data_IF_270634928242
#
_entry.id   IF_270634928242
#
_cell.length_a   1.000
_cell.length_b   1.000
_cell.length_c   1.000
_cell.angle_alpha   90.00
_cell.angle_beta   90.00
_cell.angle_gamma   90.00
#
_symmetry.space_group_name_H-M   'P 1'
#
loop_
_entity.id
_entity.type
_entity.pdbx_description
1 polymer ?
#
# COMPACT_ATOMS: atom_id res chain seq x y z
N UNK A 1 -20.56 13.02 13.20
CA UNK A 1 -19.66 11.40 13.70
C UNK A 1 -18.63 12.69 13.63
N UNK A 2 -17.89 11.86 14.74
CA UNK A 2 -16.25 12.32 15.26
C UNK A 2 -15.59 12.18 13.81
N UNK A 3 -14.78 13.45 13.41
CA UNK A 3 -13.85 13.12 12.31
C UNK A 3 -13.12 11.90 12.27
N UNK A 4 -12.81 11.52 13.22
CA UNK A 4 -11.98 10.09 13.24
C UNK A 4 -13.03 8.88 12.49
N UNK A 5 -13.95 9.14 12.71
CA UNK A 5 -14.98 7.97 12.06
C UNK A 5 -14.91 8.41 10.69
N UNK A 6 -15.01 9.25 10.28
CA UNK A 6 -15.59 10.27 9.24
C UNK A 6 -14.06 9.59 8.24
N UNK A 7 -13.14 9.54 8.78
CA UNK A 7 -11.78 9.69 8.18
C UNK A 7 -11.81 8.12 7.98
N UNK A 8 -12.27 6.93 8.76
CA UNK A 8 -12.37 5.06 8.99
C UNK A 8 -13.37 5.04 7.60
N UNK A 9 -14.85 5.72 7.59
CA UNK A 9 -15.53 6.02 6.67
C UNK A 9 -14.76 5.75 5.20
N UNK A 10 -14.47 6.95 4.77
CA UNK A 10 -13.40 7.58 3.49
C UNK A 10 -11.82 6.44 3.37
N UNK A 11 -11.49 6.39 3.86
CA UNK A 11 -10.62 4.89 3.78
C UNK A 11 -11.33 3.45 3.50
N UNK A 12 -12.20 3.15 4.40
CA UNK A 12 -12.86 2.10 4.19
C UNK A 12 -13.64 1.98 2.55
N UNK A 13 -14.28 2.94 2.22
CA UNK A 13 -14.67 3.15 0.83
C UNK A 13 -14.14 3.43 0.18
N UNK A 14 -12.65 3.52 0.02
CA UNK A 14 -11.52 3.83 -1.13
C UNK A 14 -11.26 2.27 -1.13
N UNK A 15 -11.06 1.21 0.24
CA UNK A 15 -10.83 -0.10 -0.37
C UNK A 15 -11.60 -0.79 -0.83
N UNK A 16 -12.76 -0.52 -0.88
CA UNK A 16 -13.77 -1.11 -1.63
C UNK A 16 -14.18 -0.90 -2.71
N UNK A 17 -14.02 0.34 -3.10
CA UNK A 17 -14.48 0.74 -4.15
C UNK A 17 -13.82 0.08 -5.74
N UNK A 18 -14.43 -0.55 -6.54
CA UNK A 18 -14.04 -0.76 -7.74
C UNK A 18 -12.76 -0.51 -8.24
N UNK A 19 -12.65 1.13 -8.09
CA UNK A 19 -11.47 1.60 -8.64
C UNK A 19 -10.20 1.56 -7.75
N UNK A 20 -10.11 0.85 -6.21
CA UNK A 20 -9.11 0.43 -5.89
C UNK A 20 -9.50 -1.30 -5.68
N UNK A 21 -9.79 -1.62 -7.06
CA UNK A 21 -9.27 -3.27 -7.12
C UNK A 21 -7.64 -3.55 -7.29
N UNK A 22 -6.61 -2.56 -7.44
CA UNK A 22 -5.52 -2.94 -7.79
C UNK A 22 -5.14 -3.04 -6.41
N UNK A 23 -5.51 -2.16 -5.28
CA UNK A 23 -4.94 -2.49 -3.71
C UNK A 23 -5.47 -3.55 -3.75
N UNK A 24 -6.41 -3.88 -3.40
CA UNK A 24 -7.01 -5.42 -3.09
C UNK A 24 -6.06 -6.44 -3.60
N UNK A 25 -5.45 -6.37 -4.61
CA UNK A 25 -5.15 -7.33 -5.97
C UNK A 25 -3.74 -7.43 -5.74
N UNK A 26 -3.15 -6.46 -4.59
CA UNK A 26 -1.81 -6.04 -4.91
C UNK A 26 -2.15 -6.62 -3.15
N UNK A 27 -2.77 -7.22 -2.46
CA UNK A 27 -2.37 -7.37 -0.87
C UNK A 27 -2.49 -9.01 -0.95
N UNK A 28 -3.24 -9.15 -2.01
CA UNK A 28 -3.88 -10.72 -2.04
C UNK A 28 -2.50 -11.35 -3.02
N UNK A 29 -1.52 -10.77 -3.67
CA UNK A 29 -0.13 -11.15 -4.42
C UNK A 29 0.53 -10.73 -3.20
N UNK A 30 0.79 -10.12 -2.06
CA UNK A 30 1.58 -10.27 -1.12
C UNK A 30 1.10 -11.44 -0.35
N UNK A 31 0.54 -11.08 0.11
CA UNK A 31 -0.01 -12.62 1.21
C UNK A 31 -0.41 -14.19 0.44
N UNK A 32 -0.29 -14.20 -0.80
CA UNK A 32 -0.35 -15.71 -1.42
C UNK A 32 0.60 -16.28 -0.90
N UNK A 33 1.48 -16.00 -0.54
CA UNK A 33 2.94 -17.15 -1.02
C UNK A 33 3.47 -17.32 0.88
N UNK A 34 2.62 -16.75 1.63
CA UNK A 34 2.76 -17.01 3.00
C UNK A 34 1.66 -18.21 3.38
N UNK A 35 2.07 -19.09 4.32
CA UNK A 35 1.43 -20.32 4.67
C UNK A 35 1.16 -19.63 6.37
N UNK A 36 -0.06 -20.86 7.20
CA UNK A 36 -0.29 -20.26 7.73
C UNK A 36 0.55 -19.85 9.57
N UNK A 37 1.94 -21.01 8.86
CA UNK A 37 3.07 -20.96 9.90
C UNK A 37 4.32 -19.91 10.08
N UNK A 38 3.91 -19.05 8.20
CA UNK A 38 4.21 -18.02 8.45
C UNK A 38 3.96 -16.54 8.69
N UNK A 39 2.86 -16.50 9.46
CA UNK A 39 2.20 -15.34 10.10
C UNK A 39 2.76 -14.30 10.95
N UNK A 40 3.92 -14.76 11.28
CA UNK A 40 5.11 -13.53 12.02
C UNK A 40 5.33 -12.95 10.24
N UNK A 41 6.00 -13.92 9.45
CA UNK A 41 6.98 -12.97 8.46
C UNK A 41 5.71 -12.18 7.80
N UNK A 42 4.43 -12.46 7.67
CA UNK A 42 3.34 -11.80 6.71
C UNK A 42 3.18 -10.32 7.91
N UNK A 43 3.28 -11.01 8.58
CA UNK A 43 2.64 -9.53 9.71
C UNK A 43 3.72 -8.32 9.48
N UNK A 44 5.06 -8.57 9.41
CA UNK A 44 6.23 -7.74 9.22
C UNK A 44 6.28 -6.79 7.82
N UNK A 45 5.72 -8.24 6.83
CA UNK A 45 5.46 -7.38 5.54
C UNK A 45 4.20 -6.24 5.60
N UNK A 46 3.18 -6.98 5.94
CA UNK A 46 2.22 -6.12 6.50
C UNK A 46 2.71 -5.12 7.08
N UNK A 47 2.76 -4.72 7.98
CA UNK A 47 3.32 -3.45 8.48
C UNK A 47 4.21 -2.91 7.77
N UNK A 48 5.06 -3.53 7.03
CA UNK A 48 6.14 -2.46 6.62
C UNK A 48 5.40 -1.46 5.50
N UNK A 49 4.50 -2.21 4.69
CA UNK A 49 3.49 -1.89 4.08
C UNK A 49 2.59 -0.52 4.49
N UNK A 50 1.81 -0.51 5.91
CA UNK A 50 0.93 0.13 6.82
C UNK A 50 2.02 1.30 6.68
N UNK A 51 3.26 0.95 7.20
CA UNK A 51 3.84 2.35 7.44
C UNK A 51 4.62 3.09 6.31
N UNK A 52 4.87 2.50 5.16
CA UNK A 52 5.33 3.22 4.07
C UNK A 52 4.01 4.11 3.25
N UNK A 53 3.03 3.46 3.69
CA UNK A 53 1.27 4.04 3.12
C UNK A 53 1.14 5.37 3.91
N UNK A 54 0.96 5.45 5.07
CA UNK A 54 0.90 5.89 6.31
C UNK A 54 1.96 7.45 5.95
N UNK A 55 3.08 6.96 5.72
CA UNK A 55 4.07 8.12 5.52
C UNK A 55 3.95 8.76 4.23
N UNK A 56 3.13 8.41 3.22
CA UNK A 56 2.70 9.31 1.96
C UNK A 56 1.95 10.07 2.50
N UNK A 57 0.52 8.97 3.22
CA UNK A 57 -0.45 10.32 3.73
C UNK A 57 -0.15 11.12 4.01
N UNK A 58 1.08 11.24 5.33
CA UNK A 58 1.34 12.00 6.57
C UNK A 58 2.12 13.10 5.52
N UNK A 59 2.63 12.78 4.13
CA UNK A 59 3.36 13.64 3.74
C UNK A 59 2.20 14.19 2.92
N UNK A 60 1.43 14.12 2.03
CA UNK A 60 0.25 14.15 1.31
C UNK A 60 -0.27 15.75 1.95
N UNK A 61 -1.20 15.20 3.37
CA UNK A 61 -1.02 16.49 4.56
C UNK A 61 -0.29 17.46 4.50
N UNK A 62 0.52 17.20 5.10
CA UNK A 62 1.62 17.66 6.08
C UNK A 62 2.52 18.86 5.05
N UNK A 63 2.99 18.67 3.93
CA UNK A 63 3.69 19.07 3.03
C UNK A 63 3.06 19.37 1.71
N UNK A 64 3.45 20.62 0.47
CA UNK A 64 3.19 20.35 -0.65
C UNK A 64 3.50 19.55 -1.89
N UNK A 65 3.97 18.31 -1.11
CA UNK A 65 4.40 17.05 -2.63
C UNK A 65 3.12 16.72 -3.03
N UNK A 66 3.33 17.41 -4.35
CA UNK A 66 2.62 16.51 -5.37
C UNK A 66 3.46 15.59 -6.14
N UNK A 67 3.23 14.65 -6.29
CA UNK A 67 3.32 13.68 -7.06
C UNK A 67 2.50 13.77 -8.81
N UNK A 68 3.30 13.00 -9.87
CA UNK A 68 2.42 12.94 -10.84
C UNK A 68 1.60 11.90 -10.74
N UNK A 69 0.42 11.92 -11.02
CA UNK A 69 -0.78 11.16 -10.92
C UNK A 69 -0.13 10.20 -11.66
N UNK A 70 -0.16 10.66 -12.96
CA UNK A 70 0.36 9.57 -14.57
C UNK A 70 1.42 8.49 -13.87
N UNK A 71 2.39 8.81 -13.14
CA UNK A 71 3.60 8.34 -12.66
C UNK A 71 3.12 7.44 -11.15
N UNK A 72 2.45 7.69 -10.59
CA UNK A 72 1.52 6.57 -9.43
C UNK A 72 0.70 5.54 -10.18
N UNK A 73 0.06 5.81 -11.03
CA UNK A 73 -1.01 5.06 -11.89
C UNK A 73 0.15 4.20 -12.32
N UNK A 74 0.75 4.52 -13.01
CA UNK A 74 2.02 3.53 -14.07
C UNK A 74 2.31 2.47 -13.07
N UNK A 75 3.10 3.13 -11.57
CA UNK A 75 4.13 2.58 -10.94
C UNK A 75 3.15 1.71 -9.82
N UNK A 76 1.81 1.46 -9.83
CA UNK A 76 1.00 0.84 -9.08
C UNK A 76 0.80 -0.39 -9.75
N UNK A 77 0.42 -0.63 -11.13
CA UNK A 77 0.34 -1.75 -11.50
C UNK A 77 1.83 -2.77 -12.12
N UNK A 78 2.97 -2.29 -12.11
CA UNK A 78 4.43 -2.46 -11.95
C UNK A 78 4.95 -3.00 -10.50
N UNK A 79 4.10 -2.61 -9.45
CA UNK A 79 4.06 -3.05 -7.93
C UNK A 79 3.19 -4.29 -8.00
N UNK A 80 2.54 -4.49 -8.67
CA UNK A 80 1.69 -6.15 -8.80
C UNK A 80 2.80 -6.87 -9.48
N UNK A 81 2.44 -6.17 -10.94
CA UNK A 81 3.86 -7.44 -11.52
C UNK A 81 4.70 -8.05 -10.85
N UNK A 82 5.28 -6.92 -10.01
CA UNK A 82 7.18 -6.84 -9.76
C UNK A 82 6.88 -7.86 -8.21
N UNK A 83 5.38 -8.33 -7.98
CA UNK A 83 5.23 -8.97 -6.51
C UNK A 83 4.73 -10.23 -6.74
N UNK A 84 4.31 -10.36 -8.27
CA UNK A 84 3.83 -11.44 -8.64
C UNK A 84 5.18 -12.44 -9.23
N UNK A 85 5.86 -11.55 -9.87
CA UNK A 85 7.43 -12.20 -10.20
C UNK A 85 8.20 -12.91 -9.31
N UNK A 86 8.08 -12.07 -7.84
CA UNK A 86 8.80 -12.01 -6.80
C UNK A 86 8.36 -13.67 -6.09
N UNK A 87 6.99 -14.10 -6.16
CA UNK A 87 5.90 -15.17 -6.35
C UNK A 87 6.26 -16.13 -6.74
N UNK A 88 6.64 -15.89 -8.21
CA UNK A 88 7.02 -17.32 -8.68
C UNK A 88 8.17 -17.40 -9.02
N UNK A 89 9.21 -16.67 -8.33
CA UNK A 89 10.70 -16.93 -8.03
C UNK A 89 11.00 -17.53 -6.80
N UNK A 90 9.98 -17.11 -6.14
CA UNK A 90 10.47 -17.32 -4.39
C UNK A 90 9.47 -18.75 -4.36
N UNK A 91 8.76 -19.12 -5.27
CA UNK A 91 7.64 -20.97 -4.92
C UNK A 91 9.62 -21.68 -5.63
N UNK A 92 10.23 -21.39 -6.60
CA UNK A 92 11.43 -21.96 -6.95
C UNK A 92 12.84 -22.10 -5.94
N UNK A 93 12.69 -21.26 -5.15
CA UNK A 93 13.55 -21.18 -3.71
C UNK A 93 13.24 -21.14 -2.66
N UNK A 94 12.33 -22.46 -2.38
CA UNK A 94 11.57 -22.51 -1.39
C UNK A 94 12.55 -23.44 -0.24
N UNK A 95 13.89 -24.08 -1.26
CA UNK A 95 15.05 -24.48 -0.14
C UNK A 95 16.01 -23.42 0.37
N UNK A 96 16.22 -22.72 0.05
CA UNK A 96 16.83 -21.66 1.41
C UNK A 96 15.84 -20.61 2.21
N UNK A 97 16.45 -21.10 3.57
CA UNK A 97 15.60 -20.60 4.40
C UNK A 97 16.10 -19.14 4.83
N UNK A 98 16.45 -18.24 4.20
CA UNK A 98 16.17 -16.52 3.74
C UNK A 98 15.28 -16.25 3.20
N UNK A 99 14.59 -14.78 3.35
CA UNK A 99 13.92 -13.93 2.59
C UNK A 99 12.98 -13.00 3.16
N UNK A 100 12.76 -13.09 4.43
CA UNK A 100 12.02 -12.33 5.41
C UNK A 100 12.02 -10.58 5.45
N UNK A 101 13.47 -10.91 5.72
CA UNK A 101 14.12 -8.76 5.38
C UNK A 101 13.38 -8.32 3.98
N UNK A 102 14.14 -8.60 2.87
CA UNK A 102 13.75 -8.20 1.31
C UNK A 102 12.49 -7.67 1.06
N UNK A 103 11.46 -8.84 1.30
CA UNK A 103 10.36 -8.74 1.33
C UNK A 103 9.35 -7.37 2.00
N UNK A 104 9.98 -7.39 3.25
CA UNK A 104 9.20 -6.37 4.12
C UNK A 104 10.03 -4.81 3.46
N UNK A 105 11.05 -4.45 2.99
CA UNK A 105 11.36 -3.72 2.45
C UNK A 105 10.87 -3.34 1.73
N UNK A 106 10.59 -4.15 0.42
CA UNK A 106 9.73 -4.29 -0.36
C UNK A 106 8.51 -3.54 -0.72
N UNK A 107 7.70 -4.22 0.53
CA UNK A 107 6.82 -4.04 0.60
C UNK A 107 6.62 -2.69 1.59
N UNK A 108 7.19 -2.09 2.27
CA UNK A 108 7.84 -0.95 2.69
C UNK A 108 7.34 0.33 1.46
N UNK A 109 8.53 0.35 0.29
CA UNK A 109 8.53 0.61 -0.75
C UNK A 109 7.20 1.09 -1.47
N UNK A 110 6.21 -0.51 -1.81
CA UNK A 110 5.25 -0.76 -2.68
C UNK A 110 4.43 0.29 -2.28
N UNK A 111 4.15 0.37 -0.66
CA UNK A 111 3.00 1.28 0.34
C UNK A 111 3.57 2.84 0.06
N UNK A 112 4.71 3.24 -0.11
CA UNK A 112 5.07 4.44 -0.19
C UNK A 112 4.26 4.81 -1.54
N UNK A 113 4.49 3.93 -2.64
CA UNK A 113 3.65 3.96 -3.69
C UNK A 113 2.19 3.89 -3.97
N UNK A 114 1.80 3.24 -3.48
CA UNK A 114 0.04 2.85 -3.38
C UNK A 114 -0.34 4.38 -2.45
N UNK A 115 0.06 4.77 -1.15
CA UNK A 115 -0.55 5.73 -0.58
C UNK A 115 -0.41 6.84 -1.17
N UNK A 116 0.58 7.26 -2.29
CA UNK A 116 0.61 8.47 -2.93
C UNK A 116 -0.86 8.45 -4.27
N UNK A 117 -1.33 7.16 -4.44
CA UNK A 117 -2.18 6.92 -5.48
C UNK A 117 -3.73 7.75 -4.64
N UNK A 118 -3.44 7.32 -3.67
CA UNK A 118 -4.81 7.91 -2.48
C UNK A 118 -4.30 9.50 -1.93
N UNK A 119 -3.47 10.15 -1.83
CA UNK A 119 -3.11 11.18 -1.27
C UNK A 119 -3.52 12.75 -2.15
N UNK A 120 -3.79 12.82 -2.93
CA UNK A 120 -4.40 13.68 -3.90
C UNK A 120 -6.09 13.68 -3.21
N UNK A 121 -6.33 12.84 -3.40
CA UNK A 121 -7.90 12.72 -2.64
C UNK A 121 -8.32 12.93 -0.91
N UNK A 122 -7.21 12.24 -0.65
CA UNK A 122 -7.10 12.79 0.49
C UNK A 122 -6.90 14.85 0.89
N UNK A 123 -5.68 14.80 0.21
CA UNK A 123 -5.34 16.36 0.27
C UNK A 123 -6.40 17.23 -0.18
N UNK A 124 -7.26 16.45 -0.88
CA UNK A 124 -8.16 17.69 -1.81
C UNK A 124 -9.62 18.03 -0.46
N UNK A 125 -9.79 16.29 0.47
CA UNK A 125 -10.63 16.82 1.46
C UNK A 125 -10.31 17.99 2.79
N UNK A 126 -8.60 17.71 3.19
CA UNK A 126 -8.20 18.57 3.85
C UNK A 126 -8.14 20.01 3.14
N UNK A 127 -8.02 20.41 2.45
CA UNK A 127 -7.91 21.71 1.63
C UNK A 127 -9.42 22.32 1.39
N UNK A 128 -10.65 21.65 1.65
CA UNK A 128 -11.99 21.61 1.51
C UNK A 128 -12.36 22.03 3.47
N UNK A 129 -12.04 21.40 3.83
CA UNK A 129 -11.92 21.55 6.07
C UNK A 129 -11.45 22.85 6.43
N UNK A 130 -10.08 23.22 5.59
CA UNK A 130 -9.45 24.36 5.68
C UNK A 130 -10.16 25.88 5.33
N UNK A 131 -10.90 25.44 4.53
CA UNK A 131 -11.71 27.05 3.92
C UNK A 131 -13.16 27.37 4.58
N UNK A 132 -13.32 26.50 5.24
CA UNK A 132 -14.93 26.51 6.15
C UNK A 132 -14.30 27.27 7.89
#
# INVERSE_FOLDING_TARGET
MSDFLAFVDVGFRHIVALDAADHVLFLLALAAIYRGRDWRALLWVVTAFTVGHSLTLLLAVTTQLVLPREIVEFLIPVTIVLTGMENLLARQRAESGRTSGHRSVLAGIFGLVHGAGFADYLRSLFRVQRRD
#
